data_IF_372624573045
#
_entry.id   IF_372624573045
#
_cell.length_a   1.000
_cell.length_b   1.000
_cell.length_c   1.000
_cell.angle_alpha   90.00
_cell.angle_beta   90.00
_cell.angle_gamma   90.00
#
_symmetry.space_group_name_H-M   'P 1'
#
loop_
_entity.id
_entity.type
_entity.pdbx_description
1 polymer ?
#
# COMPACT_ATOMS: atom_id res chain seq x y z
N UNK A 1 36.43 13.32 -67.34
CA UNK A 1 35.57 12.07 -67.68
C UNK A 1 34.53 12.00 -66.92
N UNK A 2 33.03 12.09 -66.69
CA UNK A 2 31.74 12.82 -67.22
C UNK A 2 30.68 12.32 -66.24
N UNK A 3 29.76 13.43 -66.04
CA UNK A 3 28.52 13.39 -65.79
C UNK A 3 27.95 12.20 -65.26
N UNK A 4 26.81 12.19 -64.50
CA UNK A 4 25.58 13.13 -64.81
C UNK A 4 24.69 12.45 -63.74
N UNK A 5 23.57 13.88 -63.24
CA UNK A 5 22.44 13.88 -62.44
C UNK A 5 21.33 12.70 -62.96
N UNK A 6 20.41 12.25 -62.47
CA UNK A 6 19.42 11.53 -62.75
C UNK A 6 18.19 11.79 -61.19
N UNK A 7 17.07 12.67 -62.25
CA UNK A 7 15.55 12.75 -61.59
C UNK A 7 14.81 11.70 -61.60
N UNK A 8 13.64 11.38 -60.89
CA UNK A 8 12.66 10.96 -61.49
C UNK A 8 12.29 9.18 -61.22
N UNK A 9 11.15 8.94 -61.10
CA UNK A 9 9.80 9.17 -61.21
C UNK A 9 9.09 7.93 -61.08
N UNK A 10 8.13 7.90 -60.02
CA UNK A 10 6.53 6.73 -60.01
C UNK A 10 6.41 5.43 -60.35
N UNK A 11 6.04 4.48 -59.34
CA UNK A 11 5.57 3.46 -60.07
C UNK A 11 4.97 2.51 -58.61
N UNK A 12 3.57 2.54 -57.76
CA UNK A 12 3.13 1.94 -58.56
C UNK A 12 3.22 0.48 -58.06
N UNK A 13 2.61 -0.04 -57.41
CA UNK A 13 2.00 -1.56 -57.45
C UNK A 13 2.36 -2.88 -56.61
N UNK A 14 2.09 -3.21 -55.48
CA UNK A 14 1.42 -4.65 -55.66
C UNK A 14 1.24 -4.67 -53.90
N UNK A 15 -0.41 -5.29 -54.15
CA UNK A 15 -1.00 -5.77 -52.59
C UNK A 15 -0.50 -7.31 -52.45
N UNK A 16 -0.46 -7.44 -51.34
CA UNK A 16 0.07 -9.35 -50.74
C UNK A 16 -0.19 -8.88 -49.57
N UNK A 17 -1.91 -9.70 -49.15
CA UNK A 17 -2.67 -9.94 -48.12
C UNK A 17 -1.95 -10.98 -47.79
N UNK A 18 -1.92 -11.55 -46.43
CA UNK A 18 -1.66 -12.15 -45.46
C UNK A 18 -1.75 -11.98 -43.96
N UNK A 19 -2.74 -12.41 -43.69
CA UNK A 19 -3.97 -12.74 -42.01
C UNK A 19 -2.65 -12.99 -40.99
N UNK A 20 -2.58 -12.42 -39.88
CA UNK A 20 -2.85 -12.82 -38.59
C UNK A 20 -2.94 -12.06 -37.38
N UNK A 21 -4.49 -12.11 -36.71
CA UNK A 21 -4.27 -11.75 -35.36
C UNK A 21 -5.48 -9.98 -35.25
N UNK A 22 -6.63 -10.22 -35.01
CA UNK A 22 -6.87 -9.28 -34.49
C UNK A 22 -6.89 -9.25 -32.77
N UNK A 23 -7.00 -8.16 -32.47
CA UNK A 23 -6.43 -8.30 -30.86
C UNK A 23 -8.42 -7.97 -30.51
N UNK A 24 -8.66 -9.15 -29.83
CA UNK A 24 -9.91 -9.14 -29.10
C UNK A 24 -9.72 -8.41 -28.03
N UNK A 25 -9.90 -7.15 -28.01
CA UNK A 25 -10.66 -6.24 -26.66
C UNK A 25 -11.25 -7.19 -25.84
N UNK A 26 -10.53 -7.70 -25.41
CA UNK A 26 -11.62 -8.09 -24.22
C UNK A 26 -12.44 -7.13 -23.27
N UNK A 27 -13.20 -6.45 -23.69
CA UNK A 27 -14.54 -5.75 -22.99
C UNK A 27 -14.52 -6.19 -21.57
N UNK A 28 -13.77 -5.77 -20.17
CA UNK A 28 -14.03 -6.27 -19.34
C UNK A 28 -15.26 -5.05 -18.63
N UNK A 29 -16.43 -5.64 -18.56
CA UNK A 29 -17.24 -4.56 -17.70
C UNK A 29 -16.58 -3.54 -16.75
N UNK A 30 -15.88 -2.36 -16.91
CA UNK A 30 -15.78 -1.66 -16.00
C UNK A 30 -16.72 -1.50 -14.68
N UNK A 31 -16.16 -2.32 -13.78
CA UNK A 31 -16.58 -2.18 -12.38
C UNK A 31 -16.76 -0.74 -12.23
N UNK A 32 -17.73 0.10 -11.81
CA UNK A 32 -17.28 1.15 -10.88
C UNK A 32 -16.25 1.27 -10.01
N UNK A 33 -15.66 2.02 -10.30
CA UNK A 33 -14.05 2.27 -9.58
C UNK A 33 -14.90 3.13 -8.12
N UNK A 34 -14.69 2.29 -6.92
CA UNK A 34 -14.84 2.60 -6.00
C UNK A 34 -13.43 3.34 -5.79
N UNK A 35 -13.32 5.24 -5.73
CA UNK A 35 -12.43 5.73 -5.72
C UNK A 35 -12.08 4.94 -3.78
N UNK A 36 -10.51 4.75 -4.16
CA UNK A 36 -10.19 4.07 -2.69
C UNK A 36 -10.16 4.90 -2.16
N UNK A 37 -11.34 5.29 -0.96
CA UNK A 37 -10.98 6.20 0.54
C UNK A 37 -9.93 6.51 1.10
N UNK A 38 -8.78 6.56 0.30
CA UNK A 38 -7.77 7.22 1.05
C UNK A 38 -8.52 8.56 1.47
N UNK A 39 -8.79 8.51 3.12
CA UNK A 39 -9.20 9.41 3.74
C UNK A 39 -8.01 10.25 3.43
N UNK A 40 -7.78 11.83 3.53
CA UNK A 40 -6.95 12.23 3.48
C UNK A 40 -6.96 12.95 5.34
N UNK A 41 -6.57 12.27 5.74
CA UNK A 41 -6.23 12.70 7.26
C UNK A 41 -5.12 13.82 7.10
N UNK A 42 -5.36 14.89 7.07
CA UNK A 42 -4.74 16.07 6.74
C UNK A 42 -4.60 17.07 8.38
N UNK A 43 -3.52 17.56 8.68
CA UNK A 43 -3.64 18.27 9.58
C UNK A 43 -3.95 17.54 11.02
N UNK A 44 -4.97 18.50 11.45
CA UNK A 44 -5.22 17.94 12.88
C UNK A 44 -6.05 16.92 13.45
N UNK A 45 -6.56 15.91 12.14
CA UNK A 45 -7.18 14.81 12.47
C UNK A 45 -6.14 13.12 12.22
N UNK A 46 -5.14 13.71 11.44
CA UNK A 46 -3.99 12.64 11.88
C UNK A 46 -3.30 13.02 13.19
N UNK A 47 -3.11 14.16 14.21
CA UNK A 47 -2.92 13.96 15.20
C UNK A 47 -3.58 13.15 16.09
N UNK A 48 -4.99 13.85 15.94
CA UNK A 48 -6.06 13.04 17.05
C UNK A 48 -6.18 11.55 16.58
N UNK A 49 -6.07 10.93 15.57
CA UNK A 49 -5.51 9.88 14.98
C UNK A 49 -4.44 9.16 16.09
N UNK A 50 -3.03 9.85 15.62
CA UNK A 50 -2.14 9.62 16.02
C UNK A 50 -2.21 9.30 17.75
N UNK A 51 -3.11 10.45 18.78
CA UNK A 51 -2.88 9.96 19.58
C UNK A 51 -4.19 9.38 20.32
N UNK A 52 -4.87 8.87 19.52
CA UNK A 52 -6.10 8.01 19.80
C UNK A 52 -5.25 7.07 21.28
N UNK A 53 -5.95 6.00 21.99
CA UNK A 53 -5.89 5.43 22.59
C UNK A 53 -5.53 3.97 22.48
N UNK A 54 -6.36 4.12 21.12
CA UNK A 54 -6.27 2.82 20.44
C UNK A 54 -4.47 2.56 19.47
N UNK A 55 -4.03 3.60 19.13
CA UNK A 55 -2.94 3.90 18.72
C UNK A 55 -2.22 3.61 19.53
N UNK A 56 -2.09 3.94 20.60
CA UNK A 56 -0.97 3.89 21.98
C UNK A 56 -1.08 2.51 22.12
N UNK A 57 -2.26 1.66 22.23
CA UNK A 57 -2.41 0.32 22.86
C UNK A 57 -1.74 -0.93 21.47
N UNK A 58 -1.88 -0.16 20.25
CA UNK A 58 -1.21 -0.67 19.15
C UNK A 58 0.49 -0.72 19.02
N UNK A 59 1.34 0.02 19.35
CA UNK A 59 2.13 0.50 19.90
C UNK A 59 2.57 -0.90 21.26
N UNK A 60 1.92 -0.53 22.34
CA UNK A 60 2.14 -1.29 23.35
C UNK A 60 2.00 -2.63 23.56
N UNK A 61 1.35 -3.10 22.30
CA UNK A 61 0.94 -4.31 21.81
C UNK A 61 2.48 -4.68 21.07
N UNK A 62 2.81 -3.94 20.07
CA UNK A 62 4.15 -4.44 19.51
C UNK A 62 5.28 -4.20 20.28
N UNK A 63 5.52 -3.52 21.37
CA UNK A 63 6.20 -3.72 22.49
C UNK A 63 6.51 -5.24 23.04
N UNK A 64 5.17 -5.33 23.66
CA UNK A 64 5.11 -6.90 24.14
C UNK A 64 5.03 -7.81 23.54
N UNK A 65 4.67 -7.79 22.09
CA UNK A 65 5.36 -9.16 21.09
C UNK A 65 6.70 -8.79 20.86
N UNK A 66 7.44 -8.01 21.21
CA UNK A 66 9.15 -7.96 20.67
C UNK A 66 9.68 -8.25 21.85
N UNK A 67 9.57 -7.92 23.07
CA UNK A 67 9.78 -7.98 24.52
C UNK A 67 10.93 -9.51 24.87
N UNK A 68 10.96 -10.72 23.98
CA UNK A 68 12.09 -12.04 23.89
C UNK A 68 12.81 -11.33 22.77
N UNK A 69 12.81 -10.44 22.05
CA UNK A 69 13.51 -10.24 20.89
C UNK A 69 12.77 -10.39 19.58
N UNK A 70 13.49 -9.55 17.75
CA UNK A 70 12.90 -9.50 16.86
C UNK A 70 12.60 -11.23 16.58
N UNK A 71 13.57 -12.13 17.05
CA UNK A 71 13.66 -13.50 16.09
C UNK A 71 12.63 -14.45 17.15
N UNK A 72 11.70 -14.02 17.75
CA UNK A 72 11.34 -14.86 19.07
C UNK A 72 9.68 -14.56 18.82
N UNK A 73 9.62 -13.48 17.89
CA UNK A 73 7.87 -12.81 17.78
C UNK A 73 6.88 -13.81 17.24
N UNK A 74 5.93 -14.18 17.69
CA UNK A 74 4.58 -14.76 17.29
C UNK A 74 3.73 -14.16 16.29
N UNK A 75 3.92 -13.77 15.37
CA UNK A 75 3.57 -12.85 14.21
C UNK A 75 1.94 -12.83 14.17
N UNK A 76 1.84 -14.72 14.28
CA UNK A 76 0.32 -14.60 13.82
C UNK A 76 -0.49 -14.45 15.07
N UNK A 77 0.03 -14.72 16.22
CA UNK A 77 -0.45 -14.26 17.87
C UNK A 77 -0.79 -12.66 17.48
N UNK A 78 0.37 -12.06 17.47
CA UNK A 78 0.29 -10.30 17.39
C UNK A 78 -0.23 -9.90 15.95
N UNK A 79 -0.65 -10.34 14.94
CA UNK A 79 -1.34 -9.87 13.82
C UNK A 79 -2.62 -10.35 14.26
N UNK A 80 -3.62 -11.20 15.08
CA UNK A 80 -4.62 -11.30 15.71
C UNK A 80 -4.94 -10.29 17.13
N UNK A 81 -3.79 -9.88 17.42
CA UNK A 81 -3.96 -8.77 18.93
C UNK A 81 -4.37 -7.25 18.38
N UNK A 82 -3.76 -6.95 17.17
CA UNK A 82 -3.65 -5.71 16.40
C UNK A 82 -4.62 -6.04 15.75
N UNK A 83 -5.49 -6.97 14.81
CA UNK A 83 -6.94 -7.00 14.67
C UNK A 83 -7.81 -6.89 15.49
N UNK A 84 -7.80 -6.99 16.65
CA UNK A 84 -8.74 -6.49 17.76
C UNK A 84 -8.99 -5.26 18.12
N UNK A 85 -7.42 -4.75 18.44
CA UNK A 85 -7.30 -3.21 18.16
C UNK A 85 -7.96 -2.52 17.46
N UNK A 86 -7.64 -2.78 16.01
CA UNK A 86 -8.13 -2.27 15.43
C UNK A 86 -9.81 -2.64 14.72
N UNK A 87 -10.41 -3.55 15.22
CA UNK A 87 -12.04 -3.54 15.03
C UNK A 87 -12.67 -2.39 16.45
N UNK A 88 -11.92 -2.24 17.22
CA UNK A 88 -12.34 -1.15 18.69
C UNK A 88 -12.28 -0.06 18.55
N UNK A 89 -11.02 0.09 17.31
CA UNK A 89 -10.75 1.30 16.86
C UNK A 89 -11.73 2.27 15.83
N UNK A 90 -12.60 1.14 14.87
CA UNK A 90 -13.32 1.03 13.42
C UNK A 90 -14.14 2.71 13.87
N UNK A 91 -15.04 2.30 14.69
CA UNK A 91 -16.32 3.07 15.20
C UNK A 91 -15.80 4.46 15.46
N UNK A 92 -14.58 4.69 16.07
CA UNK A 92 -13.92 6.32 16.28
C UNK A 92 -13.85 6.89 15.17
N UNK A 93 -13.40 6.08 13.76
CA UNK A 93 -13.19 6.41 12.39
C UNK A 93 -14.37 6.61 11.60
N UNK A 94 -15.56 6.61 11.99
CA UNK A 94 -16.52 6.11 11.47
C UNK A 94 -16.76 5.50 10.20
N UNK A 95 -15.73 4.25 10.73
CA UNK A 95 -15.44 3.30 9.70
C UNK A 95 -16.83 2.07 10.32
N UNK A 96 -16.98 0.59 9.60
CA UNK A 96 -16.95 -0.58 10.33
C UNK A 96 -15.92 -1.28 11.01
N UNK A 97 -15.82 -2.42 11.90
CA UNK A 97 -15.16 -2.98 12.55
C UNK A 97 -13.92 -3.73 11.58
N UNK A 98 -14.94 -3.97 10.84
CA UNK A 98 -14.31 -5.11 9.56
C UNK A 98 -13.63 -4.35 8.82
N UNK A 99 -14.60 -3.05 8.14
CA UNK A 99 -13.70 -2.25 7.32
C UNK A 99 -11.94 -1.44 8.00
N UNK A 100 -12.22 -1.05 9.14
CA UNK A 100 -10.93 -0.74 9.65
C UNK A 100 -9.64 -1.89 9.10
N UNK A 101 -10.49 -3.18 9.90
CA UNK A 101 -9.08 -3.87 9.91
C UNK A 101 -9.02 -4.78 8.48
N UNK A 102 -9.58 -4.26 7.07
CA UNK A 102 -9.37 -4.55 6.03
C UNK A 102 -7.93 -2.94 5.37
N UNK A 103 -8.67 -2.26 6.00
CA UNK A 103 -7.92 -0.51 5.81
C UNK A 103 -6.52 -1.17 6.45
N UNK A 104 -6.09 -1.47 7.54
CA UNK A 104 -4.72 -1.70 8.16
C UNK A 104 -4.42 -3.21 8.32
N UNK A 105 -4.99 -4.43 7.81
CA UNK A 105 -4.59 -5.52 7.98
C UNK A 105 -2.85 -5.98 7.53
N UNK A 106 -2.03 -4.93 6.43
CA UNK A 106 -1.00 -5.38 6.49
C UNK A 106 -0.06 -4.54 7.21
N UNK A 107 -0.36 -3.77 8.21
CA UNK A 107 0.50 -2.81 8.90
C UNK A 107 1.41 -3.70 10.07
N UNK A 108 0.35 -4.34 10.64
CA UNK A 108 1.55 -5.20 11.54
C UNK A 108 2.30 -6.41 11.00
N UNK A 109 2.44 -7.09 10.11
CA UNK A 109 3.75 -7.49 9.59
C UNK A 109 4.57 -6.78 9.01
N UNK A 110 4.52 -5.26 8.16
CA UNK A 110 5.41 -4.24 8.01
C UNK A 110 5.90 -3.66 9.32
N UNK A 111 5.26 -3.50 10.20
CA UNK A 111 5.87 -3.27 11.43
C UNK A 111 6.91 -4.25 12.22
N UNK A 112 6.43 -5.37 11.91
CA UNK A 112 7.43 -6.47 12.03
C UNK A 112 8.54 -6.69 11.60
N UNK A 113 8.58 -6.63 10.42
CA UNK A 113 9.49 -6.44 9.53
C UNK A 113 10.45 -4.95 9.85
N UNK A 114 9.97 -3.66 9.89
CA UNK A 114 10.71 -2.42 10.52
C UNK A 114 11.26 -2.11 11.59
N UNK A 115 10.75 -3.72 12.98
CA UNK A 115 11.18 -3.76 14.35
C UNK A 115 12.49 -4.75 14.06
N UNK A 116 12.42 -5.56 13.20
CA UNK A 116 13.99 -6.41 13.12
C UNK A 116 15.18 -5.68 12.45
N UNK A 117 14.49 -4.78 11.17
CA UNK A 117 15.64 -3.91 10.69
C UNK A 117 16.22 -3.08 11.32
N UNK A 118 14.98 -2.39 12.63
CA UNK A 118 15.95 -1.42 13.19
C UNK A 118 14.83 -1.38 15.07
N UNK A 119 15.42 -2.22 15.38
CA UNK A 119 14.74 -2.42 16.93
C UNK A 119 14.59 -1.10 17.91
N UNK A 120 15.15 0.06 17.53
CA UNK A 120 15.10 1.24 18.18
C UNK A 120 14.07 2.29 17.91
N UNK A 121 12.90 1.51 16.66
CA UNK A 121 11.81 2.17 16.23
C UNK A 121 10.82 1.98 17.67
N UNK A 122 11.43 0.82 18.52
CA UNK A 122 10.09 0.71 20.09
C UNK A 122 11.09 1.26 21.23
N UNK A 123 11.97 1.85 21.23
CA UNK A 123 12.69 3.00 22.40
C UNK A 123 11.36 4.52 22.88
N UNK A 124 10.33 4.49 21.86
CA UNK A 124 9.61 5.50 22.47
C UNK A 124 8.29 5.73 20.97
N UNK A 125 7.03 6.31 21.39
CA UNK A 125 6.08 5.95 20.78
C UNK A 125 6.21 7.17 19.26
N UNK A 126 6.80 8.06 19.57
CA UNK A 126 7.18 9.55 18.67
C UNK A 126 8.16 8.11 17.45
N UNK A 127 9.06 7.54 17.69
CA UNK A 127 9.98 6.58 16.51
C UNK A 127 8.98 5.91 15.43
N UNK A 128 8.32 4.56 17.01
CA UNK A 128 6.98 4.17 16.51
C UNK A 128 5.83 4.53 15.03
N UNK A 129 5.72 5.84 15.71
CA UNK A 129 4.83 6.57 14.66
C UNK A 129 5.22 6.72 13.32
N UNK A 130 6.24 8.10 13.46
CA UNK A 130 7.68 8.32 12.28
C UNK A 130 7.73 7.05 11.52
N UNK A 131 8.53 5.86 12.14
CA UNK A 131 8.58 4.54 10.92
C UNK A 131 7.20 3.79 10.53
N UNK A 132 6.27 3.92 11.50
CA UNK A 132 5.01 3.37 10.67
C UNK A 132 4.49 4.07 9.75
N UNK A 133 4.02 5.18 10.17
CA UNK A 133 2.99 6.27 9.25
C UNK A 133 4.12 7.79 8.21
N UNK A 134 5.31 7.64 8.83
CA UNK A 134 6.33 8.48 8.04
C UNK A 134 6.47 9.59 9.03
N UNK A 135 7.18 10.38 8.44
CA UNK A 135 7.56 11.66 9.25
C UNK A 135 7.04 12.14 9.20
N UNK A 136 6.45 13.38 10.07
CA UNK A 136 5.32 14.83 10.53
C UNK A 136 5.99 15.91 9.61
#
# INVERSE_FOLDING_TARGET
MIHRQLTGLVAVGAVAVLAFAAPARAQHPALPAGHPTTAHMQGNDEQAWINDPHMHAFYDTTRAAFAQGPDKVDVAGYEQKCFAIFRAFGPTMHMTPEGMVDHLKLIPRQVVQIVKEDPHVLDNYDNFVAATFGPR
#
